data_IF_678236150340
#
_entry.id   IF_678236150340
#
_cell.length_a   1.000
_cell.length_b   1.000
_cell.length_c   1.000
_cell.angle_alpha   90.00
_cell.angle_beta   90.00
_cell.angle_gamma   90.00
#
_symmetry.space_group_name_H-M   'P 1'
#
loop_
_entity.id
_entity.type
_entity.pdbx_description
1 polymer ?
#
# COMPACT_ATOMS: atom_id res chain seq x y z
N UNK A 1 13.15 -7.90 -7.74
CA UNK A 1 14.54 -7.72 -7.57
C UNK A 1 14.98 -8.04 -6.42
N UNK A 2 14.54 -7.19 -5.19
CA UNK A 2 14.88 -7.95 -3.92
C UNK A 2 14.26 -8.61 -3.03
N UNK A 3 13.01 -8.69 -3.92
CA UNK A 3 11.13 -9.35 -3.09
C UNK A 3 11.88 -10.61 -3.63
N UNK A 4 12.17 -11.05 -5.55
CA UNK A 4 12.19 -12.16 -5.69
C UNK A 4 13.58 -12.81 -5.88
N UNK A 5 14.60 -12.41 -5.09
CA UNK A 5 15.80 -12.86 -4.75
C UNK A 5 17.33 -12.89 -5.86
N UNK A 6 16.85 -11.85 -6.63
CA UNK A 6 17.63 -11.90 -7.55
C UNK A 6 19.03 -10.90 -7.45
N UNK A 7 18.57 -9.72 -6.22
CA UNK A 7 19.63 -8.79 -5.77
C UNK A 7 19.66 -8.78 -4.75
N UNK A 8 21.10 -8.97 -3.83
CA UNK A 8 20.90 -9.26 -2.26
C UNK A 8 21.67 -8.14 -2.03
N UNK A 9 22.27 -7.30 -2.54
CA UNK A 9 23.15 -6.09 -2.02
C UNK A 9 22.84 -5.15 -3.16
N UNK A 10 23.78 -3.80 -2.67
CA UNK A 10 23.47 -2.34 -3.72
C UNK A 10 24.39 -3.13 -5.03
N UNK A 11 24.85 -3.39 -4.80
CA UNK A 11 26.16 -4.05 -6.52
C UNK A 11 25.23 -4.86 -7.51
N UNK A 12 24.51 -5.64 -6.74
CA UNK A 12 23.94 -6.40 -7.77
C UNK A 12 22.55 -5.83 -7.89
N UNK A 13 22.03 -4.79 -7.35
CA UNK A 13 20.81 -4.18 -7.75
C UNK A 13 21.36 -3.23 -8.61
N UNK A 14 22.60 -2.36 -8.98
CA UNK A 14 22.63 -1.62 -9.51
C UNK A 14 23.41 -2.43 -10.74
N UNK A 15 23.63 -3.42 -10.72
CA UNK A 15 23.96 -3.98 -12.03
C UNK A 15 22.54 -4.59 -12.96
N UNK A 16 21.59 -5.10 -12.12
CA UNK A 16 19.97 -5.50 -12.69
C UNK A 16 19.80 -4.25 -13.03
N UNK A 17 19.92 -2.92 -12.47
CA UNK A 17 19.03 -1.96 -13.12
C UNK A 17 19.76 -1.61 -14.43
N UNK A 18 21.23 -1.50 -14.20
CA UNK A 18 21.85 -1.35 -15.88
C UNK A 18 21.13 -1.89 -17.18
N UNK A 19 20.26 -3.09 -16.94
CA UNK A 19 20.05 -4.14 -17.36
C UNK A 19 18.06 -3.43 -17.97
N UNK A 20 17.65 -2.99 -17.16
CA UNK A 20 16.13 -2.54 -16.97
C UNK A 20 16.01 -1.32 -18.18
N UNK A 21 14.90 -1.14 -18.91
CA UNK A 21 14.09 -0.29 -19.99
C UNK A 21 14.09 0.87 -19.06
N UNK A 22 14.29 1.22 -17.78
CA UNK A 22 13.55 2.15 -16.80
C UNK A 22 14.72 3.21 -16.74
N UNK A 23 13.82 4.63 -16.55
CA UNK A 23 14.58 5.61 -16.44
C UNK A 23 15.83 5.79 -15.65
N UNK A 24 16.93 5.74 -15.70
CA UNK A 24 17.79 5.51 -14.31
C UNK A 24 17.35 6.25 -13.27
N UNK A 25 17.66 5.74 -11.65
CA UNK A 25 17.21 5.79 -11.29
C UNK A 25 18.54 6.91 -10.24
N UNK A 26 18.20 7.75 -9.85
CA UNK A 26 18.78 9.13 -9.52
C UNK A 26 19.49 8.34 -8.22
N UNK A 27 19.36 7.62 -7.57
CA UNK A 27 19.93 7.45 -6.05
C UNK A 27 19.01 5.86 -6.05
N UNK A 28 19.63 5.28 -5.47
CA UNK A 28 19.63 3.21 -5.20
C UNK A 28 19.45 3.65 -3.73
N UNK A 29 20.17 3.95 -3.21
CA UNK A 29 20.38 3.79 -1.46
C UNK A 29 19.37 4.76 -1.13
N UNK A 30 18.60 5.79 -1.36
CA UNK A 30 17.69 6.44 -1.31
C UNK A 30 16.16 5.34 -1.34
N UNK A 31 16.28 5.09 -2.41
CA UNK A 31 15.05 4.07 -2.47
C UNK A 31 15.45 2.88 -1.59
N UNK A 32 16.19 2.21 -1.42
CA UNK A 32 16.22 1.13 -0.37
C UNK A 32 16.28 1.95 1.04
N UNK A 33 16.42 2.96 1.23
CA UNK A 33 16.19 3.89 2.43
C UNK A 33 14.71 4.16 2.79
N UNK A 34 14.01 4.17 1.77
CA UNK A 34 12.34 4.48 1.44
C UNK A 34 11.61 2.96 1.92
N UNK A 35 12.25 1.77 1.20
CA UNK A 35 11.85 0.54 1.12
C UNK A 35 11.72 0.23 2.81
N UNK A 36 12.98 0.52 3.16
CA UNK A 36 13.20 0.02 4.31
C UNK A 36 12.36 0.61 5.70
N UNK A 37 12.65 2.09 5.74
CA UNK A 37 11.89 2.77 6.18
C UNK A 37 10.23 1.97 6.55
N UNK A 38 9.73 1.81 5.05
CA UNK A 38 8.21 1.07 4.86
C UNK A 38 8.02 -0.28 5.28
N UNK A 39 9.18 -0.93 5.77
CA UNK A 39 9.24 -2.00 6.06
C UNK A 39 9.03 -3.31 4.82
N UNK A 40 9.45 -3.08 3.83
CA UNK A 40 9.36 -3.98 2.85
C UNK A 40 10.56 -4.97 2.73
N UNK A 41 11.84 -4.15 2.73
CA UNK A 41 13.37 -4.76 2.98
C UNK A 41 13.86 -4.16 4.41
N UNK A 42 14.53 -5.25 4.90
CA UNK A 42 15.51 -5.17 5.65
C UNK A 42 17.23 -5.16 5.42
N UNK A 43 17.79 -4.02 5.77
CA UNK A 43 18.90 -4.05 5.58
C UNK A 43 20.03 -4.49 6.79
N UNK A 44 21.11 -5.43 6.29
CA UNK A 44 21.60 -5.28 7.05
C UNK A 44 23.14 -5.16 6.98
N UNK A 45 24.19 -4.89 7.76
CA UNK A 45 25.33 -4.37 7.78
C UNK A 45 26.30 -5.43 8.16
N UNK A 46 27.36 -5.45 7.29
CA UNK A 46 28.06 -7.07 7.77
C UNK A 46 29.82 -6.39 7.65
N UNK A 47 30.03 -6.67 8.62
CA UNK A 47 32.05 -6.67 8.47
C UNK A 47 32.81 -7.72 7.87
N UNK A 48 33.21 -7.28 6.91
CA UNK A 48 34.11 -8.81 6.24
C UNK A 48 35.32 -8.15 5.99
N UNK A 49 36.36 -8.49 6.87
CA UNK A 49 38.13 -8.11 6.24
C UNK A 49 38.03 -6.64 5.94
N UNK A 50 37.76 -5.97 6.39
CA UNK A 50 37.60 -4.42 6.11
C UNK A 50 37.12 -3.61 5.10
N UNK A 51 36.30 -4.53 4.49
CA UNK A 51 35.47 -3.91 3.67
C UNK A 51 33.82 -4.41 4.35
N UNK A 52 32.79 -2.77 4.46
CA UNK A 52 31.65 -2.27 5.07
C UNK A 52 30.63 -2.88 3.72
N UNK A 53 29.79 -4.59 4.04
CA UNK A 53 28.69 -4.66 2.67
C UNK A 53 27.10 -4.66 3.35
N UNK A 54 26.85 -3.94 2.60
CA UNK A 54 25.29 -4.38 3.28
C UNK A 54 24.66 -5.22 2.67
N UNK A 55 24.06 -6.18 3.49
CA UNK A 55 22.66 -7.36 2.81
C UNK A 55 21.60 -6.65 2.85
N UNK A 56 20.52 -6.70 1.83
CA UNK A 56 19.48 -6.42 1.53
C UNK A 56 18.74 -7.73 1.68
N UNK A 57 17.67 -7.87 2.57
CA UNK A 57 16.87 -8.84 2.55
C UNK A 57 15.29 -8.50 2.53
N UNK A 58 14.25 -9.24 1.61
CA UNK A 58 13.12 -9.10 1.67
C UNK A 58 11.86 -9.38 2.73
N UNK A 59 11.58 -9.01 3.84
CA UNK A 59 10.39 -9.07 4.93
C UNK A 59 9.37 -9.66 4.26
N UNK A 60 8.48 -10.33 4.78
CA UNK A 60 7.15 -10.90 4.62
C UNK A 60 6.52 -9.83 3.77
N UNK A 61 6.00 -8.44 4.39
CA UNK A 61 5.42 -7.78 3.79
C UNK A 61 6.23 -7.10 2.42
N UNK A 62 7.19 -7.17 2.31
CA UNK A 62 7.98 -7.06 0.50
C UNK A 62 7.85 -7.92 -0.19
N UNK A 63 7.43 -9.54 0.52
CA UNK A 63 7.21 -10.85 -0.78
C UNK A 63 5.75 -10.55 -0.48
N UNK A 64 4.60 -10.54 -0.10
CA UNK A 64 3.30 -10.27 -0.07
C UNK A 64 3.11 -9.26 -1.05
N UNK A 65 3.43 -7.79 -0.88
CA UNK A 65 3.57 -6.95 -1.88
C UNK A 65 3.83 -7.23 -3.32
N UNK A 66 5.01 -7.96 -3.72
CA UNK A 66 5.08 -8.55 -4.90
C UNK A 66 4.29 -9.13 -5.56
N UNK A 67 3.95 -10.60 -4.74
CA UNK A 67 3.09 -11.58 -5.19
C UNK A 67 1.83 -11.03 -5.35
N UNK A 68 1.32 -9.86 -4.68
CA UNK A 68 -0.46 -9.60 -4.86
C UNK A 68 -0.12 -8.43 -5.77
N UNK A 69 1.10 -7.93 -6.56
CA UNK A 69 1.15 -7.42 -7.80
C UNK A 69 1.10 -6.16 -7.12
N UNK A 70 0.88 -5.97 -5.76
CA UNK A 70 0.60 -4.40 -5.45
C UNK A 70 1.87 -3.46 -5.38
N UNK A 71 1.42 -1.90 -5.71
CA UNK A 71 2.79 -1.37 -5.69
C UNK A 71 3.12 -0.54 -3.90
N UNK A 72 4.17 -0.33 -3.55
CA UNK A 72 4.51 -0.28 -2.45
C UNK A 72 3.56 0.66 -1.20
N UNK A 73 2.48 1.71 -1.89
CA UNK A 73 1.95 2.82 -1.03
C UNK A 73 0.70 1.55 -1.12
N UNK A 74 -0.04 1.32 -1.99
CA UNK A 74 -1.62 0.15 -1.98
C UNK A 74 -1.38 -0.79 -1.11
N UNK A 75 0.51 -1.55 -1.21
CA UNK A 75 0.54 -2.61 -0.13
C UNK A 75 0.41 -2.23 1.20
N UNK A 76 0.79 -1.17 1.80
CA UNK A 76 0.84 -0.49 2.98
C UNK A 76 -0.90 -0.15 3.09
N UNK A 77 -0.89 0.47 2.56
CA UNK A 77 -2.87 1.17 2.61
C UNK A 77 -3.34 -0.29 3.19
N UNK A 78 -3.14 -1.59 2.03
CA UNK A 78 -3.75 -3.04 2.33
C UNK A 78 -3.37 -3.52 3.92
N UNK A 79 -2.06 -3.30 4.07
CA UNK A 79 -1.50 -4.35 5.27
C UNK A 79 -2.31 -3.51 6.87
N UNK A 80 -2.52 -2.08 6.39
CA UNK A 80 -3.27 -1.60 7.57
C UNK A 80 -4.77 -1.80 7.70
N UNK A 81 -5.01 -1.69 6.49
CA UNK A 81 -6.40 -2.04 7.01
C UNK A 81 -6.87 -3.47 7.07
N UNK A 82 -6.13 -4.31 6.67
CA UNK A 82 -5.82 -5.70 7.01
C UNK A 82 -5.63 -6.36 8.75
N UNK A 83 -4.68 -4.97 8.72
CA UNK A 83 -4.11 -5.36 10.42
C UNK A 83 -5.58 -4.81 11.20
N UNK A 84 -5.96 -3.85 10.89
CA UNK A 84 -6.94 -3.32 11.58
C UNK A 84 -8.30 -4.49 11.80
N UNK A 85 -8.57 -5.18 10.92
CA UNK A 85 -9.56 -5.69 10.27
C UNK A 85 -9.25 -7.44 11.44
N UNK A 86 -8.13 -7.41 11.49
CA UNK A 86 -7.38 -8.37 12.21
C UNK A 86 -7.80 -8.25 13.72
N UNK A 87 -8.17 -7.07 14.26
CA UNK A 87 -8.77 -7.19 15.67
C UNK A 87 -9.96 -6.90 16.10
N UNK A 88 -10.63 -6.65 14.64
CA UNK A 88 -12.25 -6.69 14.75
C UNK A 88 -12.81 -7.02 13.78
N UNK A 89 -13.30 -7.71 13.15
CA UNK A 89 -14.20 -8.56 12.22
C UNK A 89 -15.86 -8.66 12.25
N UNK A 90 -16.23 -7.38 12.08
CA UNK A 90 -18.14 -7.26 12.12
C UNK A 90 -17.99 -8.28 10.74
N UNK A 91 -19.23 -9.10 11.39
CA UNK A 91 -20.15 -10.19 10.79
C UNK A 91 -21.61 -10.34 10.84
N UNK A 92 -22.08 -9.30 11.03
CA UNK A 92 -23.23 -8.88 11.35
C UNK A 92 -24.16 -8.99 9.93
N UNK A 93 -22.70 -8.65 9.06
CA UNK A 93 -23.44 -7.87 7.39
C UNK A 93 -22.30 -8.58 6.57
N UNK A 94 -22.37 -8.89 5.06
CA UNK A 94 -21.35 -8.95 4.11
C UNK A 94 -20.23 -7.75 3.95
N UNK A 95 -20.94 -6.42 4.20
CA UNK A 95 -20.18 -5.12 4.15
C UNK A 95 -18.63 -5.19 4.23
N UNK A 96 -18.00 -5.59 5.34
CA UNK A 96 -17.05 -5.85 6.24
C UNK A 96 -16.21 -6.32 4.72
N UNK A 97 -16.87 -7.52 4.73
CA UNK A 97 -15.88 -8.19 3.66
C UNK A 97 -16.19 -8.13 2.39
N UNK A 98 -16.60 -7.58 1.79
CA UNK A 98 -16.79 -6.52 0.97
C UNK A 98 -15.84 -5.37 0.63
N UNK A 99 -15.94 -4.99 2.04
CA UNK A 99 -14.52 -3.41 1.55
C UNK A 99 -13.49 -4.02 1.38
N UNK A 100 -12.79 -5.10 2.42
CA UNK A 100 -11.08 -5.92 2.37
C UNK A 100 -11.26 -5.74 1.17
N UNK A 101 -11.82 -6.44 0.13
CA UNK A 101 -11.36 -7.33 -1.20
C UNK A 101 -11.68 -5.96 -1.95
N UNK A 102 -12.59 -5.04 -1.77
CA UNK A 102 -12.88 -3.85 -2.85
C UNK A 102 -11.55 -3.01 -3.21
N UNK A 103 -11.56 -2.85 -4.17
CA UNK A 103 -9.94 -2.50 -5.32
C UNK A 103 -9.46 -0.62 -4.14
N UNK A 104 -8.31 -0.85 -3.91
CA UNK A 104 -7.68 0.50 -3.62
C UNK A 104 -7.60 1.55 -5.18
N UNK A 105 -7.46 0.92 -6.13
CA UNK A 105 -7.67 1.89 -7.67
C UNK A 105 -8.28 3.25 -7.21
N UNK A 106 -7.68 4.17 -7.41
CA UNK A 106 -8.36 5.10 -7.62
C UNK A 106 -9.15 6.08 -8.82
N UNK A 107 -8.97 5.02 -9.88
CA UNK A 107 -9.51 5.40 -11.38
C UNK A 107 -10.88 4.54 -11.00
N UNK A 108 -11.14 4.04 -10.14
CA UNK A 108 -12.49 2.95 -9.97
C UNK A 108 -13.78 4.33 -9.54
N UNK A 109 -13.39 5.15 -9.09
CA UNK A 109 -13.79 6.52 -8.30
C UNK A 109 -13.90 7.88 -9.10
N UNK A 110 -13.51 7.81 -9.81
CA UNK A 110 -13.17 8.68 -10.32
C UNK A 110 -14.82 9.03 -11.38
N UNK A 111 -15.00 9.77 -11.26
CA UNK A 111 -16.61 10.46 -12.14
C UNK A 111 -17.70 9.82 -11.03
N UNK A 112 -17.48 9.51 -9.77
CA UNK A 112 -18.78 8.80 -8.82
C UNK A 112 -19.26 10.35 -8.47
N UNK A 113 -20.82 10.07 -8.70
CA UNK A 113 -21.66 11.20 -7.99
C UNK A 113 -21.74 11.23 -6.55
N UNK A 114 -21.09 11.62 -5.53
CA UNK A 114 -20.84 11.62 -4.22
C UNK A 114 -22.28 11.63 -3.76
N UNK A 115 -23.33 12.33 -4.64
CA UNK A 115 -24.39 12.79 -3.88
C UNK A 115 -25.42 11.31 -3.85
N UNK A 116 -24.99 10.62 -5.34
CA UNK A 116 -25.61 9.40 -5.39
C UNK A 116 -25.17 8.54 -4.16
N UNK A 117 -23.96 8.76 -3.70
CA UNK A 117 -23.23 7.01 -2.93
C UNK A 117 -24.12 7.64 -1.39
N UNK A 118 -24.06 8.84 -1.30
CA UNK A 118 -24.61 9.51 0.00
C UNK A 118 -25.94 9.19 0.00
N UNK A 119 -26.91 8.80 -1.03
CA UNK A 119 -28.28 8.44 -1.36
C UNK A 119 -28.60 6.71 -0.90
N UNK A 120 -27.65 5.92 -1.48
CA UNK A 120 -27.19 4.71 -0.90
C UNK A 120 -26.70 4.43 0.35
N UNK A 121 -25.96 5.00 1.04
CA UNK A 121 -25.48 4.85 2.18
C UNK A 121 -26.29 5.43 3.67
N UNK A 122 -27.43 6.25 3.38
CA UNK A 122 -28.64 7.20 3.93
C UNK A 122 -29.60 5.95 4.50
N UNK A 123 -29.76 4.57 2.98
CA UNK A 123 -30.84 3.69 3.03
C UNK A 123 -30.27 2.76 4.09
N UNK A 124 -28.69 2.28 4.22
CA UNK A 124 -27.86 1.49 4.76
C UNK A 124 -28.64 0.92 6.19
N UNK A 125 -28.89 -0.17 6.82
CA UNK A 125 -29.25 -0.78 7.40
C UNK A 125 -29.27 -0.07 9.09
N UNK A 126 -29.58 -0.54 10.07
CA UNK A 126 -28.69 -0.44 11.69
C UNK A 126 -28.27 -1.00 11.94
N UNK A 127 -27.50 -2.08 11.11
CA UNK A 127 -26.28 -3.42 11.15
C UNK A 127 -25.03 -2.85 10.01
N UNK A 128 -25.46 -2.48 9.03
CA UNK A 128 -24.63 -1.89 7.58
C UNK A 128 -24.46 -0.95 8.41
N UNK A 129 -24.63 0.50 8.95
CA UNK A 129 -23.84 1.62 9.11
C UNK A 129 -23.16 1.16 10.81
N UNK A 130 -23.36 0.12 11.55
CA UNK A 130 -22.84 -0.08 12.39
C UNK A 130 -21.07 -1.22 12.00
N UNK A 131 -21.68 -1.49 10.75
CA UNK A 131 -20.00 -2.35 10.72
C UNK A 131 -19.04 -0.62 9.81
N UNK A 132 -20.42 0.25 8.98
CA UNK A 132 -19.20 1.08 8.47
C UNK A 132 -18.94 2.05 9.03
N UNK A 133 -19.37 2.55 10.29
CA UNK A 133 -18.79 3.00 11.47
C UNK A 133 -17.38 2.66 12.47
N UNK A 134 -17.38 1.16 12.10
CA UNK A 134 -16.37 0.30 12.68
C UNK A 134 -15.12 0.51 11.63
N UNK A 135 -15.10 0.69 10.31
CA UNK A 135 -14.09 0.46 9.60
C UNK A 135 -13.20 1.88 9.48
N UNK A 136 -13.65 2.84 10.42
CA UNK A 136 -12.83 4.37 10.38
C UNK A 136 -13.18 5.44 8.39
N UNK A 137 -13.90 4.52 7.80
CA UNK A 137 -13.87 4.91 6.40
C UNK A 137 -15.09 6.33 6.90
N UNK A 138 -15.73 6.12 7.80
CA UNK A 138 -16.74 7.46 8.03
C UNK A 138 -16.39 8.08 9.69
N UNK A 139 -15.09 7.88 10.58
CA UNK A 139 -15.01 8.68 11.17
C UNK A 139 -14.55 10.12 11.18
N UNK A 140 -14.25 10.48 9.77
CA UNK A 140 -13.99 11.93 9.69
C UNK A 140 -15.26 12.31 8.59
N UNK A 141 -16.38 11.56 7.97
CA UNK A 141 -17.47 12.04 8.06
C UNK A 141 -16.98 11.41 6.22
N UNK A 142 -17.86 11.21 5.05
CA UNK A 142 -18.26 10.41 3.91
C UNK A 142 -17.94 11.46 3.11
N UNK A 143 -17.14 12.39 2.34
CA UNK A 143 -16.63 13.66 2.07
C UNK A 143 -14.97 13.95 2.02
N UNK A 144 -14.69 13.55 3.61
CA UNK A 144 -12.88 14.02 3.87
C UNK A 144 -12.10 12.46 3.56
N UNK A 145 -12.20 11.61 4.35
CA UNK A 145 -10.96 10.10 4.26
C UNK A 145 -10.72 9.80 3.06
N UNK A 146 -11.82 9.45 2.30
CA UNK A 146 -11.42 9.05 0.67
C UNK A 146 -11.33 9.74 -0.56
N UNK A 147 -12.26 11.11 0.06
CA UNK A 147 -11.82 12.35 -1.41
C UNK A 147 -10.56 13.06 -0.76
N UNK A 148 -9.96 13.17 0.68
CA UNK A 148 -8.26 13.81 0.54
C UNK A 148 -7.84 12.92 -0.15
N UNK A 149 -7.73 11.19 0.29
CA UNK A 149 -7.10 10.23 -0.60
C UNK A 149 -6.73 10.24 -1.85
N UNK A 150 -8.45 10.60 -2.54
CA UNK A 150 -8.47 10.18 -4.06
C UNK A 150 -8.40 11.87 -4.57
N UNK A 151 -8.46 12.97 -4.08
CA UNK A 151 -8.04 13.75 -4.20
C UNK A 151 -6.79 14.39 -4.32
N UNK A 152 -5.45 13.72 -3.66
CA UNK A 152 -4.21 13.60 -3.61
C UNK A 152 -3.79 12.70 -4.81
N UNK A 153 -4.63 12.00 -5.41
CA UNK A 153 -3.87 11.06 -6.31
C UNK A 153 -4.39 11.58 -7.66
N UNK A 154 -5.35 12.34 -7.35
CA UNK A 154 -5.68 13.49 -8.63
C UNK A 154 -5.08 14.55 -8.82
N UNK A 155 -4.78 15.19 -7.96
CA UNK A 155 -3.31 16.73 -8.42
C UNK A 155 -1.93 16.05 -8.83
N UNK A 156 -1.75 14.90 -8.43
CA UNK A 156 -0.23 14.32 -8.66
C UNK A 156 0.14 13.54 -10.00
N UNK A 157 -1.30 13.29 -10.78
CA UNK A 157 -1.81 13.10 -11.99
C UNK A 157 -1.72 14.29 -13.01
N UNK A 158 -1.77 15.33 -12.87
CA UNK A 158 -2.43 16.64 -13.75
C UNK A 158 -0.61 17.43 -13.35
N UNK A 159 0.27 16.97 -13.62
CA UNK A 159 1.80 17.34 -13.55
C UNK A 159 2.96 16.41 -14.80
#
# INVERSE_FOLDING_TARGET
>A
CICDGLARNVEELEDVLRFTLSKPMRNVEDAVCDLSANRFVDVQETRREDERCSLLSATQLGRAALVSSLPPDAALFVFTDLQQATKAIALDTELHMLYLVTPTNCSVWQGCDWNHLHGIFSKLSAEEKRVAKLMEVFAHGPADAKKEHVEACVHQTAG
#
